data_IF_157600757589
#
_entry.id   IF_157600757589
#
_cell.length_a   1.000
_cell.length_b   1.000
_cell.length_c   1.000
_cell.angle_alpha   90.00
_cell.angle_beta   90.00
_cell.angle_gamma   90.00
#
_symmetry.space_group_name_H-M   'P 1'
#
loop_
_entity.id
_entity.type
_entity.pdbx_description
1 polymer ?
#
# COMPACT_ATOMS: atom_id res chain seq x y z
N UNK A 1 -3.75 9.64 6.83
CA UNK A 1 -3.90 9.42 5.50
C UNK A 1 -4.92 10.43 4.84
N UNK A 2 -5.32 11.49 3.94
CA UNK A 2 -6.09 11.96 3.47
C UNK A 2 -7.03 11.66 2.37
N UNK A 3 -8.08 11.49 2.40
CA UNK A 3 -9.33 10.74 1.60
C UNK A 3 -9.80 11.95 0.85
N UNK A 4 -9.79 12.25 -0.46
CA UNK A 4 -10.24 13.71 -1.20
C UNK A 4 -11.75 13.69 -0.57
N UNK A 5 -12.06 15.08 -0.75
CA UNK A 5 -13.44 15.72 0.15
C UNK A 5 -14.66 14.93 -0.50
N UNK A 6 -14.94 14.66 -2.33
CA UNK A 6 -15.61 13.75 -3.08
C UNK A 6 -15.87 12.58 -2.38
N UNK A 7 -15.23 11.90 -1.55
CA UNK A 7 -15.09 10.52 -1.46
C UNK A 7 -15.25 10.62 0.06
N UNK A 8 -15.35 11.78 1.44
CA UNK A 8 -15.50 11.71 2.57
C UNK A 8 -16.81 10.95 3.07
N UNK A 9 -18.09 11.26 2.64
CA UNK A 9 -18.95 10.02 2.86
C UNK A 9 -18.76 8.66 2.94
N UNK A 10 -17.90 8.32 2.13
CA UNK A 10 -17.53 6.95 2.34
C UNK A 10 -16.85 6.07 3.55
N UNK A 11 -16.45 7.44 4.44
CA UNK A 11 -15.99 6.85 5.47
C UNK A 11 -17.06 6.51 6.91
N UNK A 12 -18.31 6.81 6.49
CA UNK A 12 -19.33 6.66 7.57
C UNK A 12 -19.19 5.03 7.85
N UNK A 13 -19.52 5.57 9.21
CA UNK A 13 -18.87 4.05 10.34
C UNK A 13 -17.26 3.70 10.18
N UNK A 14 -16.23 3.72 9.68
CA UNK A 14 -15.21 3.53 10.01
C UNK A 14 -14.79 3.72 11.23
N UNK A 15 -14.94 4.38 12.27
CA UNK A 15 -14.52 4.86 13.33
C UNK A 15 -14.92 3.82 14.20
N UNK A 16 -15.68 2.56 13.95
CA UNK A 16 -15.97 1.09 14.81
C UNK A 16 -15.14 0.15 14.03
N UNK A 17 -14.24 0.42 13.43
CA UNK A 17 -13.10 -0.03 12.85
C UNK A 17 -11.70 -0.10 13.51
N UNK A 18 -11.65 -0.68 14.82
CA UNK A 18 -9.92 -1.12 15.27
C UNK A 18 -9.08 -1.00 14.15
N UNK A 19 -8.67 -2.00 12.79
CA UNK A 19 -8.02 -2.32 12.08
C UNK A 19 -8.86 -1.95 10.66
N UNK A 20 -8.19 -1.20 9.66
CA UNK A 20 -8.26 -1.55 8.16
C UNK A 20 -7.60 -1.50 7.09
N UNK A 21 -7.84 -2.64 6.34
CA UNK A 21 -6.93 -2.47 4.94
C UNK A 21 -6.76 -1.35 4.06
N UNK A 22 -5.87 -1.19 3.63
CA UNK A 22 -5.64 0.03 3.23
C UNK A 22 -4.62 -0.38 1.27
N UNK A 23 -5.32 0.36 0.98
CA UNK A 23 -4.87 -0.30 -0.57
C UNK A 23 -4.22 0.49 -1.15
N UNK A 24 -2.65 1.17 -1.75
CA UNK A 24 -2.25 1.98 -2.23
C UNK A 24 -1.61 1.64 -3.25
N UNK A 25 -1.01 2.53 -4.41
CA UNK A 25 -0.28 3.03 -5.00
C UNK A 25 1.17 2.73 -5.11
N UNK A 26 2.06 2.04 -5.56
CA UNK A 26 3.54 2.23 -5.39
C UNK A 26 3.89 3.09 -6.82
N UNK A 27 3.48 4.49 -6.50
CA UNK A 27 3.58 5.19 -7.74
C UNK A 27 5.49 5.83 -8.04
N UNK A 28 6.44 5.73 -7.12
CA UNK A 28 7.62 5.66 -7.73
C UNK A 28 7.98 4.20 -9.08
N UNK A 29 7.14 3.13 -9.26
CA UNK A 29 7.50 2.17 -9.70
C UNK A 29 7.08 2.49 -11.20
N UNK A 30 8.05 2.73 -12.35
CA UNK A 30 7.81 3.34 -13.71
C UNK A 30 7.62 1.59 -14.20
N UNK A 31 7.55 1.87 -15.94
CA UNK A 31 7.17 0.59 -16.85
C UNK A 31 8.06 -0.42 -16.55
N UNK A 32 9.44 0.03 -16.25
CA UNK A 32 10.39 -1.06 -16.53
C UNK A 32 10.45 -2.02 -15.52
N UNK A 33 9.92 -1.33 -14.05
CA UNK A 33 9.44 -1.88 -12.99
C UNK A 33 8.76 -3.03 -13.17
N UNK A 34 7.05 -2.84 -13.49
CA UNK A 34 6.23 -3.07 -13.77
C UNK A 34 6.11 -4.20 -14.69
N UNK A 35 7.62 -4.34 -15.27
CA UNK A 35 7.36 -5.47 -16.50
C UNK A 35 8.38 -6.57 -15.93
N UNK A 36 8.62 -6.19 -14.88
CA UNK A 36 9.84 -7.19 -13.90
C UNK A 36 9.20 -8.55 -13.58
N UNK A 37 9.28 -9.76 -13.71
CA UNK A 37 9.06 -11.13 -13.48
C UNK A 37 9.09 -11.92 -12.35
N UNK A 38 10.68 -11.51 -11.76
CA UNK A 38 11.61 -12.38 -11.30
C UNK A 38 12.33 -11.34 -10.32
N UNK A 39 12.77 -11.24 -9.12
CA UNK A 39 13.43 -10.66 -8.32
C UNK A 39 14.19 -11.34 -6.95
N UNK A 40 15.28 -10.84 -6.43
CA UNK A 40 15.58 -11.08 -5.73
C UNK A 40 14.92 -11.19 -4.38
N UNK A 41 14.47 -11.75 -3.22
CA UNK A 41 13.90 -11.59 -2.39
C UNK A 41 14.21 -10.67 -1.27
N UNK A 42 13.54 -9.65 -0.85
CA UNK A 42 14.24 -8.45 -0.20
C UNK A 42 15.11 -7.42 -1.01
N UNK A 43 15.73 -7.83 -1.53
CA UNK A 43 16.64 -7.42 -2.75
C UNK A 43 17.92 -8.38 -2.74
N UNK A 44 18.33 -9.59 -1.48
CA UNK A 44 19.33 -10.29 -1.24
C UNK A 44 19.30 -11.00 -2.48
N UNK A 45 20.83 -10.88 -3.00
CA UNK A 45 22.04 -11.03 -4.27
C UNK A 45 21.75 -12.28 -4.03
N UNK A 46 22.45 -12.72 -2.27
CA UNK A 46 22.56 -14.64 -2.18
C UNK A 46 21.65 -15.48 -2.63
N UNK A 47 20.60 -14.84 -2.16
CA UNK A 47 19.12 -16.31 -2.60
C UNK A 47 19.07 -15.76 -4.06
N UNK A 48 18.15 -17.14 -4.87
CA UNK A 48 17.86 -16.73 -6.23
C UNK A 48 16.62 -15.93 -6.21
N UNK A 49 16.80 -15.91 -7.73
CA UNK A 49 15.07 -14.78 -8.20
C UNK A 49 13.84 -15.41 -7.58
N UNK A 50 12.95 -14.82 -7.54
CA UNK A 50 11.33 -15.63 -7.35
C UNK A 50 10.58 -14.69 -8.00
N UNK A 51 9.56 -15.69 -8.29
CA UNK A 51 8.60 -14.85 -9.40
C UNK A 51 8.19 -13.54 -8.22
N UNK A 52 7.35 -12.76 -8.77
CA UNK A 52 7.19 -11.71 -8.08
C UNK A 52 5.60 -12.06 -7.75
N UNK A 53 4.83 -12.94 -7.84
CA UNK A 53 3.78 -13.29 -7.31
C UNK A 53 3.58 -14.09 -6.01
N UNK A 54 4.94 -14.87 -5.98
CA UNK A 54 5.21 -15.67 -4.84
C UNK A 54 5.82 -15.09 -3.55
N UNK A 55 5.98 -13.42 -3.70
CA UNK A 55 6.66 -12.02 -2.94
C UNK A 55 5.78 -11.42 -3.10
N UNK A 56 5.99 -10.52 -1.48
CA UNK A 56 5.56 -9.46 -1.32
C UNK A 56 6.52 -8.26 -1.96
N UNK A 57 6.86 -8.33 -3.65
CA UNK A 57 7.78 -7.20 -3.99
C UNK A 57 7.06 -6.25 -4.42
N UNK A 58 7.23 -5.01 -4.08
CA UNK A 58 6.61 -3.79 -4.99
C UNK A 58 6.74 -3.28 -6.20
N UNK A 59 7.89 -4.33 -7.23
CA UNK A 59 8.12 -4.21 -8.48
C UNK A 59 7.26 -5.65 -8.86
N UNK A 60 5.99 -5.09 -9.60
CA UNK A 60 4.97 -6.43 -9.60
C UNK A 60 3.98 -5.67 -10.91
N UNK A 61 3.34 -5.95 -12.03
CA UNK A 61 2.74 -5.64 -12.64
C UNK A 61 1.74 -4.39 -12.65
N UNK A 62 0.88 -5.13 -11.72
CA UNK A 62 0.07 -4.00 -10.99
C UNK A 62 0.36 -3.09 -9.55
N UNK A 63 1.24 -2.21 -9.79
CA UNK A 63 2.20 -2.06 -7.70
C UNK A 63 1.11 -2.06 -6.72
N UNK A 64 0.10 -2.86 -6.58
CA UNK A 64 -1.02 -2.28 -5.22
C UNK A 64 -0.08 -2.54 -4.19
N UNK A 65 -0.03 -1.96 -2.81
CA UNK A 65 0.27 -2.27 -1.94
C UNK A 65 -0.95 -2.37 -1.06
N UNK A 66 -0.66 -3.47 -0.30
CA UNK A 66 -1.75 -3.86 1.36
C UNK A 66 -1.26 -4.05 2.18
N UNK A 67 -1.75 -3.04 3.00
CA UNK A 67 -1.27 -3.04 4.47
C UNK A 67 -2.29 -3.43 5.68
N UNK A 68 -2.52 -3.43 6.05
CA UNK A 68 -3.56 -3.87 7.37
C UNK A 68 -2.75 -2.49 8.76
N UNK A 69 -3.53 -1.96 9.08
CA UNK A 69 -3.33 -0.71 9.80
C UNK A 69 -3.90 -0.52 11.03
N UNK A 70 -3.98 0.03 11.84
CA UNK A 70 -4.38 0.22 13.13
C UNK A 70 -5.31 1.77 12.95
N UNK A 71 -6.42 1.56 12.85
CA UNK A 71 -7.10 2.99 12.83
C UNK A 71 -7.29 3.90 14.23
N UNK A 72 -6.31 4.82 14.39
CA UNK A 72 -5.73 5.79 15.67
C UNK A 72 -6.95 6.85 15.79
N UNK A 73 -7.79 7.47 15.07
CA UNK A 73 -8.62 8.03 14.90
C UNK A 73 -8.93 8.69 13.39
N UNK A 74 -10.14 9.59 13.48
CA UNK A 74 -10.74 10.20 12.33
C UNK A 74 -10.91 11.48 12.78
N UNK A 75 -10.02 12.88 11.82
CA UNK A 75 -10.52 14.22 11.73
C UNK A 75 -11.55 14.17 10.67
N UNK A 76 -12.77 14.27 10.23
CA UNK A 76 -13.21 14.34 8.66
C UNK A 76 -13.07 13.52 7.83
N UNK A 77 -11.84 14.05 6.38
CA UNK A 77 -11.39 13.04 5.66
C UNK A 77 -10.15 12.59 5.93
N UNK A 78 -9.58 13.15 7.12
CA UNK A 78 -8.13 12.47 7.55
C UNK A 78 -8.42 11.32 8.30
N UNK A 79 -8.14 10.09 8.16
CA UNK A 79 -7.54 9.26 8.86
C UNK A 79 -6.12 9.22 9.35
N UNK A 80 -6.14 8.86 10.59
CA UNK A 80 -4.73 8.94 11.50
C UNK A 80 -4.54 7.41 12.03
N UNK A 81 -3.66 6.93 11.45
CA UNK A 81 -3.06 5.24 11.18
C UNK A 81 -1.92 4.93 11.69
N UNK A 82 -1.77 3.82 12.28
CA UNK A 82 -0.15 3.17 12.69
C UNK A 82 -0.05 2.41 11.73
N UNK A 83 1.13 2.33 11.43
CA UNK A 83 1.76 0.70 10.37
C UNK A 83 1.72 0.59 8.87
N UNK A 84 1.26 1.59 8.50
CA UNK A 84 1.43 2.22 7.22
C UNK A 84 2.46 1.83 6.09
N UNK A 85 3.21 1.64 5.85
CA UNK A 85 4.15 1.19 4.82
C UNK A 85 4.30 2.05 3.17
N UNK A 86 3.28 3.02 3.07
CA UNK A 86 3.32 3.24 1.89
C UNK A 86 4.31 4.67 2.10
N UNK A 87 5.12 5.18 0.47
CA UNK A 87 6.29 6.65 1.08
C UNK A 87 4.98 7.90 0.74
N UNK A 88 5.46 8.59 1.51
CA UNK A 88 4.51 10.26 1.10
C UNK A 88 4.38 10.20 -0.62
N UNK A 89 2.93 10.68 -0.51
CA UNK A 89 2.87 10.89 -1.73
C UNK A 89 1.87 9.57 -2.57
N UNK A 90 1.99 8.36 -1.75
CA UNK A 90 1.21 7.42 -2.50
C UNK A 90 -0.22 7.58 -2.53
N UNK A 91 -0.82 7.48 -3.88
CA UNK A 91 -2.21 7.35 -4.02
C UNK A 91 -2.91 6.34 -3.34
#
# INVERSE_FOLDING_TARGET
MVIYEEFSEALDGIDGCGHIWVLFWMHRLGEGDRRTLKVHPMGDRSRPKQGVFSLRSPVRPNPIGLTRVRLLRRDGNVLVVQGLDALEGSP
#
